data_IF_548442799566
#
_entry.id   IF_548442799566
#
_cell.length_a   1.000
_cell.length_b   1.000
_cell.length_c   1.000
_cell.angle_alpha   90.00
_cell.angle_beta   90.00
_cell.angle_gamma   90.00
#
_symmetry.space_group_name_H-M   'P 1'
#
loop_
_entity.id
_entity.type
_entity.pdbx_description
1 polymer ?
#
# COMPACT_ATOMS: atom_id res chain seq x y z
N UNK A 1 -34.27 0.45 42.78
CA UNK A 1 -33.45 1.55 42.72
C UNK A 1 -32.28 1.57 42.46
N UNK A 2 -31.52 1.45 41.32
CA UNK A 2 -30.25 1.78 40.69
C UNK A 2 -30.16 1.63 39.41
N UNK A 3 -30.12 3.25 39.55
CA UNK A 3 -29.53 4.12 38.32
C UNK A 3 -28.57 3.42 37.65
N UNK A 4 -28.79 2.85 35.62
CA UNK A 4 -27.97 2.76 35.08
C UNK A 4 -27.40 4.06 34.49
N UNK A 5 -25.87 4.53 34.21
CA UNK A 5 -25.74 5.62 33.34
C UNK A 5 -25.17 5.10 32.32
N UNK A 6 -26.07 5.89 30.79
CA UNK A 6 -25.53 5.57 29.75
C UNK A 6 -24.89 6.60 29.43
N UNK A 7 -23.55 5.79 28.94
CA UNK A 7 -22.14 6.43 28.42
C UNK A 7 -22.86 6.76 26.72
N UNK A 8 -22.82 8.06 26.23
CA UNK A 8 -23.38 8.32 24.41
C UNK A 8 -21.77 8.50 24.27
N UNK A 9 -21.18 8.21 23.27
CA UNK A 9 -20.56 7.83 22.41
C UNK A 9 -20.85 8.83 21.22
N UNK A 10 -20.28 10.00 20.96
CA UNK A 10 -20.71 10.78 19.55
C UNK A 10 -19.59 10.51 18.70
N UNK A 11 -20.38 9.51 17.38
CA UNK A 11 -19.49 9.12 16.08
C UNK A 11 -19.38 10.59 15.19
N UNK A 12 -18.49 11.24 15.27
CA UNK A 12 -18.02 12.22 14.24
C UNK A 12 -17.01 11.58 12.88
N UNK A 13 -18.10 12.23 12.06
CA UNK A 13 -18.22 11.72 10.57
C UNK A 13 -16.83 11.83 9.79
N UNK A 14 -16.35 11.41 9.38
CA UNK A 14 -14.92 10.81 8.09
C UNK A 14 -15.35 11.49 6.85
N UNK A 15 -14.94 12.85 6.94
CA UNK A 15 -14.75 13.38 5.35
C UNK A 15 -13.36 13.59 5.10
N UNK A 16 -12.29 13.79 3.95
CA UNK A 16 -11.46 14.40 3.67
C UNK A 16 -9.88 13.19 3.76
N UNK A 17 -10.04 12.33 3.22
CA UNK A 17 -8.16 11.72 3.16
C UNK A 17 -7.66 13.08 2.26
N UNK A 18 -6.98 13.87 3.42
CA UNK A 18 -5.58 13.99 3.11
C UNK A 18 -4.36 13.32 3.64
N UNK A 19 -3.59 12.87 2.66
CA UNK A 19 -2.68 12.43 3.16
C UNK A 19 -1.58 12.74 4.36
N UNK A 20 -1.91 12.88 5.68
CA UNK A 20 -0.89 13.34 6.50
C UNK A 20 -0.41 12.52 6.91
N UNK A 21 1.06 11.75 7.12
CA UNK A 21 2.27 11.06 7.49
C UNK A 21 1.77 11.18 9.38
N UNK A 22 1.35 10.76 10.07
CA UNK A 22 0.90 10.80 11.63
C UNK A 22 2.28 10.24 12.14
N UNK A 23 3.16 11.18 12.76
CA UNK A 23 4.25 10.69 13.87
C UNK A 23 3.46 10.24 14.82
N UNK A 24 3.66 9.30 15.17
CA UNK A 24 3.56 8.52 16.87
C UNK A 24 4.56 8.91 17.71
N UNK A 25 4.17 9.76 18.47
CA UNK A 25 4.54 10.48 19.49
C UNK A 25 4.53 9.23 21.12
N UNK A 26 5.30 8.24 20.80
CA UNK A 26 4.89 7.61 22.03
C UNK A 26 5.68 8.23 23.53
N UNK A 27 5.01 9.02 24.50
CA UNK A 27 5.15 9.29 25.94
C UNK A 27 5.56 8.05 26.67
N UNK A 28 6.44 7.67 27.02
CA UNK A 28 7.26 6.71 28.33
C UNK A 28 7.30 7.40 29.24
N UNK A 29 6.10 7.37 30.57
CA UNK A 29 6.17 7.47 31.89
C UNK A 29 6.82 6.73 32.45
N UNK A 30 7.83 7.02 32.92
CA UNK A 30 8.97 6.14 34.16
C UNK A 30 8.22 6.40 35.62
N UNK A 31 8.47 5.06 36.21
CA UNK A 31 8.24 5.45 37.70
C UNK A 31 9.42 5.65 38.23
N UNK A 32 9.57 6.43 39.54
CA UNK A 32 10.50 7.03 40.12
C UNK A 32 10.86 5.92 41.53
N UNK A 33 12.28 5.36 41.70
CA UNK A 33 12.67 5.08 43.22
C UNK A 33 14.64 5.61 43.38
N UNK A 34 14.54 6.40 44.05
CA UNK A 34 15.62 6.86 44.49
C UNK A 34 16.77 5.98 44.95
N UNK A 35 18.13 6.27 44.64
CA UNK A 35 19.19 6.17 45.95
C UNK A 35 20.55 7.37 45.23
N UNK A 36 20.98 7.84 46.10
CA UNK A 36 22.31 8.31 46.20
C UNK A 36 23.28 7.36 46.94
N UNK A 37 24.56 7.68 47.47
CA UNK A 37 25.61 8.18 46.49
C UNK A 37 26.82 7.95 46.37
N UNK A 38 28.20 7.75 45.52
CA UNK A 38 29.30 8.01 45.64
C UNK A 38 29.80 8.71 44.57
N UNK A 39 30.98 9.90 45.18
CA UNK A 39 31.99 10.03 44.16
C UNK A 39 33.33 9.71 44.71
N UNK A 40 34.32 10.13 44.52
CA UNK A 40 34.91 11.46 43.44
C UNK A 40 36.03 10.53 42.22
N UNK A 41 36.47 11.52 41.21
CA UNK A 41 37.36 12.34 40.92
C UNK A 41 37.96 12.22 39.26
N UNK A 42 37.62 12.83 38.15
CA UNK A 42 38.25 12.85 37.22
C UNK A 42 37.77 14.43 36.26
N UNK A 43 38.39 15.28 36.45
CA UNK A 43 38.25 16.45 35.57
C UNK A 43 38.27 16.05 33.79
N UNK A 44 37.33 15.98 33.54
CA UNK A 44 37.73 16.56 31.86
C UNK A 44 36.22 17.59 31.42
N UNK A 45 37.50 18.09 30.23
CA UNK A 45 36.43 19.68 29.80
C UNK A 45 35.46 19.32 29.38
N UNK A 46 34.95 20.39 28.73
CA UNK A 46 33.25 20.42 28.47
C UNK A 46 33.32 20.11 27.02
N UNK A 47 32.78 19.13 26.64
CA UNK A 47 32.15 18.17 24.83
C UNK A 47 31.28 19.75 24.39
N UNK A 48 31.82 20.16 23.58
CA UNK A 48 31.13 21.15 23.13
C UNK A 48 29.70 20.57 22.36
N UNK A 49 28.57 21.29 22.90
CA UNK A 49 27.34 20.43 22.58
C UNK A 49 27.16 20.93 21.00
N UNK A 50 27.29 20.41 19.85
CA UNK A 50 27.26 21.31 18.77
C UNK A 50 25.23 20.94 18.63
N UNK A 51 25.63 22.42 18.08
CA UNK A 51 23.73 22.80 17.90
C UNK A 51 23.37 22.08 17.04
N UNK A 52 21.77 21.41 17.89
CA UNK A 52 20.85 20.64 17.39
C UNK A 52 20.74 21.51 15.34
N UNK A 53 21.09 20.42 14.89
CA UNK A 53 20.97 20.81 13.36
C UNK A 53 19.07 21.32 13.07
N UNK A 54 19.01 23.13 12.86
CA UNK A 54 17.32 23.03 12.54
C UNK A 54 16.92 21.93 11.71
N UNK A 55 15.65 21.62 11.38
CA UNK A 55 15.04 20.75 10.57
C UNK A 55 14.74 21.80 9.79
N UNK A 56 15.53 22.27 8.73
CA UNK A 56 15.11 23.32 7.65
C UNK A 56 13.77 22.14 7.01
N UNK A 57 12.48 22.76 7.14
CA UNK A 57 11.34 22.44 6.07
C UNK A 57 12.50 22.77 5.09
N UNK A 58 11.89 21.29 4.06
CA UNK A 58 12.07 21.12 2.65
C UNK A 58 11.94 22.68 1.78
N UNK A 59 12.74 22.92 1.25
CA UNK A 59 12.18 24.20 0.08
C UNK A 59 10.83 23.61 -0.84
N UNK A 60 9.75 24.44 -0.74
CA UNK A 60 8.84 24.50 -1.12
C UNK A 60 8.96 23.78 -2.96
N UNK A 61 8.78 22.81 -3.48
CA UNK A 61 9.54 22.60 -4.76
C UNK A 61 9.07 23.74 -5.90
N UNK A 62 9.46 24.22 -6.84
CA UNK A 62 9.22 25.21 -7.76
C UNK A 62 7.82 24.94 -8.06
N UNK A 63 7.12 26.15 -8.17
CA UNK A 63 5.77 25.88 -8.94
C UNK A 63 5.17 25.28 -9.96
N UNK A 64 4.57 24.14 -10.17
CA UNK A 64 4.32 23.70 -11.43
C UNK A 64 3.16 24.59 -12.06
N UNK A 65 3.36 24.41 -13.39
CA UNK A 65 3.09 25.09 -14.67
C UNK A 65 1.60 24.07 -15.44
N UNK A 66 0.64 24.27 -16.29
CA UNK A 66 0.07 23.70 -16.49
C UNK A 66 0.39 22.73 -17.63
N UNK A 67 -0.33 21.12 -17.29
CA UNK A 67 0.44 19.90 -17.77
C UNK A 67 1.79 19.97 -17.74
N UNK A 68 1.83 19.69 -16.40
CA UNK A 68 3.37 19.71 -15.46
C UNK A 68 2.73 18.52 -14.89
N UNK A 69 3.70 16.80 -14.15
CA UNK A 69 3.60 16.20 -12.95
C UNK A 69 3.69 16.87 -11.92
N UNK A 70 2.65 16.43 -11.20
CA UNK A 70 2.70 17.20 -9.30
C UNK A 70 3.50 16.17 -8.33
N UNK A 71 2.46 15.00 -8.73
CA UNK A 71 2.46 14.08 -7.42
C UNK A 71 2.44 12.74 -8.16
N UNK A 72 2.95 11.67 -7.97
CA UNK A 72 2.55 10.32 -8.04
C UNK A 72 2.20 9.25 -7.14
N UNK A 73 1.74 8.54 -7.37
CA UNK A 73 1.30 7.31 -6.42
C UNK A 73 2.20 6.08 -6.95
N UNK A 74 1.91 4.93 -6.13
CA UNK A 74 2.68 3.88 -6.24
C UNK A 74 2.88 3.23 -7.83
N UNK A 75 4.27 3.08 -8.57
CA UNK A 75 4.01 2.67 -9.65
C UNK A 75 3.83 0.94 -9.39
N UNK A 76 3.24 0.22 -10.91
CA UNK A 76 3.51 -0.89 -10.82
C UNK A 76 4.55 -1.43 -12.41
N UNK A 77 4.77 -2.86 -12.57
CA UNK A 77 5.12 -3.03 -13.76
C UNK A 77 4.65 -4.50 -14.24
N UNK A 78 4.26 -4.54 -15.36
CA UNK A 78 4.30 -6.00 -15.97
C UNK A 78 5.42 -7.12 -16.39
N UNK A 79 5.44 -8.15 -16.52
CA UNK A 79 6.08 -8.37 -16.93
C UNK A 79 6.92 -8.82 -18.59
N UNK A 80 6.02 -7.74 -19.64
CA UNK A 80 6.10 -7.15 -20.54
C UNK A 80 6.88 -5.29 -21.12
N UNK A 81 7.34 -5.16 -18.81
CA UNK A 81 7.89 -4.22 -19.11
C UNK A 81 7.10 -2.96 -19.19
N UNK A 82 6.07 -2.89 -19.84
CA UNK A 82 5.14 -1.79 -19.39
C UNK A 82 5.06 -1.09 -17.87
N UNK A 83 4.87 -0.03 -17.56
CA UNK A 83 4.77 0.54 -16.13
C UNK A 83 3.52 1.45 -16.01
N UNK A 84 2.55 0.80 -15.13
CA UNK A 84 1.63 2.27 -14.63
C UNK A 84 2.16 2.83 -12.94
N UNK A 85 1.09 4.42 -13.71
CA UNK A 85 1.10 4.80 -12.21
C UNK A 85 0.05 6.10 -12.64
N UNK A 86 -0.26 6.29 -11.24
CA UNK A 86 -1.29 7.35 -10.90
C UNK A 86 -0.19 8.83 -10.70
N UNK A 87 -0.58 9.60 -11.51
CA UNK A 87 -0.16 11.47 -11.45
C UNK A 87 -1.40 12.40 -11.06
N UNK A 88 -0.91 13.16 -10.03
CA UNK A 88 -1.89 14.34 -9.98
C UNK A 88 -1.27 15.75 -10.72
N UNK A 89 -1.91 15.94 -11.11
CA UNK A 89 -0.90 17.62 -12.33
C UNK A 89 -1.97 19.08 -12.01
N UNK A 90 -1.47 19.93 -12.35
CA UNK A 90 -2.29 21.11 -12.47
C UNK A 90 -3.50 21.02 -13.42
N UNK A 91 -4.72 21.43 -13.02
CA UNK A 91 -5.59 21.81 -14.52
C UNK A 91 -6.17 22.96 -14.30
N UNK A 92 -5.74 23.94 -14.86
CA UNK A 92 -6.99 24.90 -14.41
C UNK A 92 -8.46 24.72 -14.38
N UNK A 93 -9.07 23.88 -15.58
CA UNK A 93 -10.50 23.46 -15.10
C UNK A 93 -11.20 22.46 -14.61
N UNK A 94 -9.96 21.89 -13.59
CA UNK A 94 -9.79 20.17 -12.67
C UNK A 94 -10.84 20.86 -11.32
N UNK A 95 -11.23 19.87 -10.50
CA UNK A 95 -11.88 20.46 -9.31
C UNK A 95 -10.49 20.80 -8.31
N UNK A 96 -10.64 21.93 -7.62
CA UNK A 96 -9.47 22.27 -7.27
C UNK A 96 -8.28 22.80 -7.80
N UNK A 97 -8.37 23.09 -9.12
CA UNK A 97 -7.10 22.94 -10.07
C UNK A 97 -6.37 22.08 -10.31
N UNK A 98 -6.47 20.82 -9.71
CA UNK A 98 -6.04 19.83 -9.86
C UNK A 98 -6.61 18.58 -10.52
N UNK A 99 -6.10 17.76 -11.50
CA UNK A 99 -6.51 16.98 -12.23
C UNK A 99 -5.60 15.42 -12.08
N UNK A 100 -6.24 14.54 -12.75
CA UNK A 100 -5.51 13.01 -12.48
C UNK A 100 -5.35 12.18 -13.20
N UNK A 101 -4.24 11.61 -14.07
CA UNK A 101 -4.80 10.57 -14.82
C UNK A 101 -3.66 9.41 -14.65
N UNK A 102 -3.96 7.90 -14.93
CA UNK A 102 -3.03 7.05 -14.74
C UNK A 102 -2.91 6.88 -16.03
N UNK A 103 -1.23 7.15 -16.09
CA UNK A 103 -0.06 6.66 -17.14
C UNK A 103 0.00 5.18 -17.04
N UNK A 104 0.57 4.59 -18.47
CA UNK A 104 1.09 3.59 -19.09
C UNK A 104 2.14 3.69 -19.85
N UNK A 105 3.12 3.23 -19.25
CA UNK A 105 4.44 3.70 -20.09
C UNK A 105 5.13 2.37 -21.15
N UNK A 106 4.49 2.26 -22.01
CA UNK A 106 5.59 1.11 -22.66
C UNK A 106 6.59 0.66 -23.04
N UNK A 107 7.23 -0.37 -23.26
CA UNK A 107 8.99 -0.28 -23.55
C UNK A 107 9.23 0.48 -24.88
N UNK A 108 8.74 0.44 -26.04
CA UNK A 108 8.41 0.82 -27.28
C UNK A 108 8.49 2.45 -27.19
N UNK A 109 8.28 2.81 -25.66
CA UNK A 109 8.58 4.25 -25.56
C UNK A 109 7.25 5.07 -25.58
N UNK A 110 5.66 4.74 -26.17
CA UNK A 110 4.75 5.07 -26.50
C UNK A 110 3.97 5.00 -24.77
N UNK A 111 2.35 5.81 -24.60
CA UNK A 111 2.15 6.33 -23.41
C UNK A 111 0.44 6.02 -24.10
N UNK A 112 -0.06 5.51 -22.85
CA UNK A 112 -1.44 5.48 -22.52
C UNK A 112 -1.92 5.96 -21.20
N UNK A 113 -2.91 6.53 -21.51
CA UNK A 113 -3.29 7.47 -20.76
C UNK A 113 -4.99 7.36 -20.77
N UNK A 114 -5.41 7.61 -19.01
CA UNK A 114 -6.88 7.54 -18.61
C UNK A 114 -7.20 8.42 -17.59
N UNK A 115 -7.60 9.03 -17.81
CA UNK A 115 -7.91 10.61 -17.63
C UNK A 115 -9.13 11.10 -17.06
N UNK A 116 -9.30 11.77 -15.81
CA UNK A 116 -11.25 12.66 -15.75
C UNK A 116 -11.24 13.00 -17.22
N UNK A 117 -12.66 13.14 -17.34
CA UNK A 117 -13.16 13.45 -18.64
C UNK A 117 -13.22 12.61 -19.60
N UNK A 118 -12.43 11.36 -19.55
CA UNK A 118 -13.28 9.92 -20.22
C UNK A 118 -14.37 9.34 -19.70
N UNK A 119 -15.09 8.49 -20.48
CA UNK A 119 -16.46 8.23 -20.71
C UNK A 119 -16.20 6.38 -20.36
N UNK A 120 -16.78 5.65 -19.94
CA UNK A 120 -16.86 4.24 -20.22
C UNK A 120 -18.02 3.82 -21.44
N UNK A 121 -17.96 2.48 -21.62
CA UNK A 121 -18.45 2.40 -22.94
C UNK A 121 -20.05 2.52 -22.49
N UNK A 122 -20.54 1.45 -21.20
CA UNK A 122 -22.14 1.61 -20.61
C UNK A 122 -21.85 2.57 -19.60
N UNK A 123 -21.18 4.16 -19.59
CA UNK A 123 -21.98 4.81 -18.82
C UNK A 123 -21.83 6.90 -19.52
N UNK A 124 -22.76 7.23 -19.56
CA UNK A 124 -22.91 8.27 -20.41
C UNK A 124 -22.30 9.15 -19.81
N UNK A 125 -21.61 9.31 -18.38
CA UNK A 125 -21.06 10.35 -17.20
C UNK A 125 -19.37 9.92 -17.58
N UNK A 126 -18.76 11.13 -17.77
CA UNK A 126 -17.26 11.25 -17.31
C UNK A 126 -16.44 10.76 -16.01
N UNK A 127 -15.92 10.40 -16.26
CA UNK A 127 -14.59 10.20 -15.09
C UNK A 127 -14.80 11.46 -14.14
N UNK A 128 -15.09 11.21 -12.97
CA UNK A 128 -14.67 12.74 -12.28
C UNK A 128 -13.33 12.50 -11.32
N UNK A 129 -13.31 11.11 -10.53
CA UNK A 129 -12.02 11.06 -9.99
C UNK A 129 -11.52 9.57 -9.87
N UNK A 130 -10.36 9.61 -9.73
CA UNK A 130 -9.70 8.37 -9.75
C UNK A 130 -9.27 7.73 -8.62
N UNK A 131 -9.60 6.83 -8.22
CA UNK A 131 -9.22 6.13 -6.41
C UNK A 131 -8.20 5.09 -6.70
N UNK A 132 -7.59 5.41 -5.68
CA UNK A 132 -6.22 3.81 -5.06
C UNK A 132 -5.46 3.90 -6.14
N UNK A 133 -4.93 2.83 -5.75
CA UNK A 133 -3.84 2.33 -6.71
C UNK A 133 -4.03 1.55 -7.88
N UNK A 134 -3.84 1.63 -9.08
CA UNK A 134 -4.18 1.23 -10.27
C UNK A 134 -3.48 -0.07 -10.76
N UNK A 135 -4.10 -1.58 -10.78
CA UNK A 135 -3.45 -2.71 -10.75
C UNK A 135 -3.51 -2.77 -12.66
N UNK A 136 -2.30 -3.06 -12.89
CA UNK A 136 -2.03 -3.59 -14.12
C UNK A 136 -1.26 -5.12 -14.73
N UNK A 137 -2.21 -5.70 -15.55
CA UNK A 137 -1.34 -7.01 -15.99
C UNK A 137 -0.65 -7.25 -16.93
N UNK A 138 -0.50 -8.40 -17.79
CA UNK A 138 0.65 -8.59 -18.88
C UNK A 138 -0.25 -8.63 -20.37
N UNK A 139 -1.70 -8.60 -20.30
CA UNK A 139 -2.49 -8.08 -21.12
C UNK A 139 -2.33 -6.41 -21.68
N UNK A 140 -2.11 -5.81 -20.46
CA UNK A 140 -2.30 -4.36 -20.77
C UNK A 140 -3.68 -3.66 -20.27
N UNK A 141 -4.27 -4.55 -19.37
CA UNK A 141 -5.70 -4.63 -19.13
C UNK A 141 -4.87 -3.28 -17.11
N UNK A 142 -5.99 -2.82 -17.27
CA UNK A 142 -5.88 -1.80 -16.05
C UNK A 142 -6.99 -1.72 -15.69
N UNK A 143 -6.93 -2.42 -14.10
CA UNK A 143 -8.17 -2.23 -13.20
C UNK A 143 -8.05 -0.87 -12.22
N UNK A 144 -8.75 -0.10 -11.78
CA UNK A 144 -8.76 1.12 -10.88
C UNK A 144 -10.42 1.17 -10.31
N UNK A 145 -10.09 1.95 -9.35
CA UNK A 145 -11.75 2.79 -8.83
C UNK A 145 -11.59 3.74 -9.56
N UNK A 146 -13.08 4.05 -9.58
CA UNK A 146 -13.14 5.32 -10.29
C UNK A 146 -14.61 6.16 -9.38
N UNK A 147 -14.46 7.54 -9.65
CA UNK A 147 -16.06 8.45 -9.24
C UNK A 147 -16.45 8.42 -10.89
N UNK A 148 -17.95 8.67 -11.04
CA UNK A 148 -18.40 9.04 -12.66
C UNK A 148 -20.04 10.11 -11.86
N UNK A 149 -19.49 11.24 -12.61
CA UNK A 149 -20.73 12.18 -12.84
C UNK A 149 -21.98 11.38 -12.92
N UNK A 150 -22.79 11.97 -12.53
CA UNK A 150 -24.01 11.81 -12.60
C UNK A 150 -25.32 11.93 -11.60
N UNK A 151 -26.39 11.97 -11.97
CA UNK A 151 -27.49 12.19 -10.67
C UNK A 151 -27.35 11.75 -9.51
N UNK A 152 -27.24 12.45 -8.27
CA UNK A 152 -27.02 11.50 -7.11
C UNK A 152 -27.76 10.71 -7.13
N UNK A 153 -27.30 9.66 -6.59
CA UNK A 153 -28.49 8.68 -6.54
C UNK A 153 -29.02 8.65 -4.93
N UNK A 154 -30.36 9.02 -4.95
CA UNK A 154 -30.77 10.05 -3.71
C UNK A 154 -30.48 8.65 -2.66
N UNK A 155 -30.09 9.23 -1.64
CA UNK A 155 -29.66 8.25 -0.49
C UNK A 155 -30.72 7.59 0.02
N UNK A 156 -30.75 5.80 -0.04
CA UNK A 156 -32.11 5.46 0.42
C UNK A 156 -31.92 5.69 1.66
N UNK A 157 -33.10 6.79 2.07
CA UNK A 157 -33.20 7.04 3.05
C UNK A 157 -32.95 6.35 4.65
N UNK A 158 -31.72 6.86 5.09
CA UNK A 158 -31.67 6.47 6.75
C UNK A 158 -31.35 8.32 6.71
N UNK A 159 -32.41 8.79 6.76
CA UNK A 159 -32.47 9.95 7.45
C UNK A 159 -32.28 9.75 8.87
N UNK A 160 -31.20 10.32 9.51
CA UNK A 160 -31.38 10.52 10.46
C UNK A 160 -32.42 11.59 11.13
N UNK A 161 -32.72 11.20 12.48
CA UNK A 161 -33.88 12.62 12.50
C UNK A 161 -33.09 14.18 12.68
N UNK A 162 -33.18 14.80 11.94
CA UNK A 162 -32.69 16.32 12.12
C UNK A 162 -32.92 16.95 13.19
N UNK A 163 -31.94 17.18 14.11
CA UNK A 163 -31.57 18.14 15.15
C UNK A 163 -32.61 19.47 15.30
N UNK A 164 -33.49 19.71 15.68
CA UNK A 164 -34.77 20.63 15.51
C UNK A 164 -34.45 21.91 15.90
N UNK A 165 -32.79 22.08 16.20
CA UNK A 165 -32.17 23.24 16.50
C UNK A 165 -30.98 23.27 15.90
N UNK A 166 -31.03 22.74 14.92
CA UNK A 166 -30.12 23.30 13.54
C UNK A 166 -30.42 23.59 12.43
N UNK A 167 -31.04 25.08 11.66
CA UNK A 167 -31.64 25.68 10.93
C UNK A 167 -30.81 25.70 9.52
N UNK A 168 -29.92 25.03 9.47
CA UNK A 168 -29.28 24.59 8.33
C UNK A 168 -29.23 23.70 7.22
N UNK A 169 -29.80 23.29 6.14
CA UNK A 169 -29.82 22.65 5.35
C UNK A 169 -28.56 21.93 4.84
N UNK A 170 -28.88 20.84 5.65
CA UNK A 170 -27.27 20.11 5.66
C UNK A 170 -27.66 19.27 4.04
N UNK A 171 -27.13 20.10 2.94
CA UNK A 171 -26.75 19.66 1.79
C UNK A 171 -26.67 18.42 1.96
N UNK A 172 -26.91 16.96 1.49
CA UNK A 172 -26.41 15.90 1.71
C UNK A 172 -25.72 16.33 0.37
N UNK A 173 -24.12 15.76 0.69
CA UNK A 173 -23.30 15.18 0.20
C UNK A 173 -23.82 14.35 -0.74
N UNK A 174 -23.74 14.24 -1.98
CA UNK A 174 -24.00 13.43 -3.06
C UNK A 174 -22.69 12.40 -3.05
N UNK A 175 -23.95 11.06 -3.50
CA UNK A 175 -23.21 9.84 -2.70
C UNK A 175 -22.87 9.75 -4.23
N UNK A 176 -20.92 10.27 -4.52
CA UNK A 176 -20.28 9.54 -5.72
C UNK A 176 -20.76 8.77 -6.01
N UNK A 177 -20.61 7.73 -7.18
CA UNK A 177 -21.04 6.62 -7.41
C UNK A 177 -19.38 6.03 -8.09
N UNK A 178 -18.86 5.42 -6.65
CA UNK A 178 -17.80 5.20 -6.82
C UNK A 178 -17.56 3.61 -7.09
N UNK A 179 -16.80 2.97 -8.00
CA UNK A 179 -17.75 1.94 -8.99
C UNK A 179 -15.77 1.50 -9.30
N UNK A 180 -16.19 -0.19 -9.30
CA UNK A 180 -14.53 -0.61 -9.83
C UNK A 180 -15.06 -1.00 -11.19
N UNK A 181 -13.80 -0.58 -11.46
CA UNK A 181 -13.40 -0.68 -13.35
C UNK A 181 -12.12 -1.47 -14.06
N UNK A 182 -12.58 -1.84 -15.49
CA UNK A 182 -11.45 -2.51 -15.90
C UNK A 182 -11.13 -1.56 -17.38
N UNK A 183 -9.89 -0.82 -18.00
CA UNK A 183 -10.08 -0.45 -19.31
C UNK A 183 -8.90 -1.44 -19.74
N UNK A 184 -9.64 -2.29 -20.95
CA UNK A 184 -9.14 -2.97 -22.27
C UNK A 184 -8.98 -2.09 -23.35
N UNK A 185 -8.39 -2.65 -24.46
CA UNK A 185 -8.46 -2.34 -25.89
C UNK A 185 -9.48 -2.33 -26.06
N UNK A 186 -10.78 -3.00 -25.56
CA UNK A 186 -12.30 -2.32 -25.80
C UNK A 186 -12.64 -1.53 -25.31
N UNK A 187 -11.77 -0.80 -24.31
CA UNK A 187 -12.36 0.19 -23.61
C UNK A 187 -13.05 0.43 -22.17
N UNK A 188 -13.52 1.05 -21.52
CA UNK A 188 -13.37 1.45 -19.68
C UNK A 188 -15.13 0.46 -19.80
N UNK A 189 -14.81 -0.48 -18.72
CA UNK A 189 -16.11 -1.19 -18.30
C UNK A 189 -15.90 -1.61 -16.91
N UNK A 190 -17.10 -1.09 -16.26
CA UNK A 190 -17.91 -1.95 -15.18
C UNK A 190 -17.44 -2.99 -14.96
N UNK A 191 -17.02 -3.33 -13.76
CA UNK A 191 -16.85 -4.66 -13.08
C UNK A 191 -17.77 -4.55 -11.88
N UNK A 192 -18.35 -3.83 -10.86
CA UNK A 192 -19.07 -4.15 -10.55
C UNK A 192 -19.24 -2.81 -9.74
N UNK A 193 -20.48 -2.14 -9.24
CA UNK A 193 -21.13 -0.80 -8.53
C UNK A 193 -21.27 -0.51 -7.39
N UNK A 194 -21.54 0.23 -6.72
CA UNK A 194 -22.02 0.52 -5.80
C UNK A 194 -23.62 0.28 -5.57
N UNK A 195 -23.99 -0.48 -4.55
CA UNK A 195 -25.18 -1.16 -4.46
C UNK A 195 -25.77 -2.53 -5.14
N UNK A 196 -24.33 -3.09 -5.74
CA UNK A 196 -24.25 -4.36 -6.44
C UNK A 196 -24.40 -5.12 -4.76
N UNK A 197 -25.42 -6.66 -5.39
CA UNK A 197 -25.31 -7.30 -4.33
C UNK A 197 -23.80 -7.99 -3.84
N UNK A 198 -24.11 -8.46 -2.27
CA UNK A 198 -22.64 -9.01 -1.78
C UNK A 198 -22.69 -10.63 -2.64
N UNK A 199 -22.16 -11.35 -2.53
CA UNK A 199 -22.49 -12.86 -2.90
C UNK A 199 -22.81 -13.53 -1.80
N UNK A 200 -24.29 -14.50 -1.62
CA UNK A 200 -24.25 -15.20 -0.94
C UNK A 200 -24.59 -14.26 0.41
N UNK A 201 -25.12 -13.15 0.56
CA UNK A 201 -25.42 -12.16 1.97
C UNK A 201 -26.44 -11.30 1.62
N UNK A 202 -27.57 -10.95 2.35
CA UNK A 202 -28.43 -10.07 2.31
C UNK A 202 -28.07 -8.41 2.27
N UNK A 203 -26.67 -8.20 1.42
CA UNK A 203 -26.18 -7.07 1.75
C UNK A 203 -25.76 -6.69 0.40
N UNK A 204 -25.30 -5.18 0.09
CA UNK A 204 -24.83 -4.59 -0.73
C UNK A 204 -23.85 -3.80 -0.65
N UNK A 205 -23.12 -3.54 -1.74
CA UNK A 205 -21.32 -3.04 -1.77
C UNK A 205 -21.77 -1.54 -1.25
N UNK A 206 -21.13 -1.50 -0.79
CA UNK A 206 -21.08 0.39 -0.13
C UNK A 206 -19.80 1.36 -0.52
N UNK A 207 -18.80 0.31 -0.69
CA UNK A 207 -16.81 0.62 -1.04
C UNK A 207 -16.38 -0.47 -1.93
N UNK A 208 -15.30 0.13 -2.59
CA UNK A 208 -14.26 -0.60 -3.43
C UNK A 208 -12.73 0.37 -2.96
N UNK A 209 -11.94 -1.12 -2.90
CA UNK A 209 -10.51 -0.50 -2.79
C UNK A 209 -9.64 -1.91 -3.08
N UNK A 210 -8.50 -0.73 -3.67
CA UNK A 210 -6.78 -1.53 -3.80
C UNK A 210 -7.22 -2.96 -4.68
N UNK A 211 -7.88 -2.76 -5.76
CA UNK A 211 -8.12 -3.57 -6.78
C UNK A 211 -6.32 -4.05 -7.50
N UNK A 212 -6.68 -5.31 -8.01
CA UNK A 212 -5.69 -5.77 -8.52
C UNK A 212 -6.24 -7.02 -9.46
N UNK A 213 -5.35 -6.99 -10.75
CA UNK A 213 -5.58 -7.78 -11.65
C UNK A 213 -4.81 -9.27 -12.30
N UNK A 214 -5.16 -10.42 -12.51
CA UNK A 214 -4.15 -10.89 -13.51
C UNK A 214 -4.85 -11.34 -14.76
N UNK A 215 -4.19 -11.78 -15.64
CA UNK A 215 -4.04 -11.54 -17.07
C UNK A 215 -5.33 -12.41 -17.68
N UNK A 216 -5.98 -13.64 -16.36
CA UNK A 216 -7.01 -13.62 -16.90
C UNK A 216 -8.72 -12.92 -16.82
N UNK A 217 -8.07 -12.02 -16.25
CA UNK A 217 -9.38 -10.94 -16.17
C UNK A 217 -9.97 -11.00 -14.65
N UNK A 218 -9.29 -11.73 -14.35
CA UNK A 218 -9.62 -11.93 -12.56
C UNK A 218 -9.15 -11.04 -11.42
N UNK A 219 -10.00 -10.23 -11.13
CA UNK A 219 -9.43 -9.35 -10.04
C UNK A 219 -10.34 -9.32 -8.92
N UNK A 220 -9.20 -9.10 -7.72
CA UNK A 220 -9.03 -8.80 -6.56
C UNK A 220 -9.56 -7.76 -5.77
N UNK A 221 -9.91 -7.56 -4.94
CA UNK A 221 -10.66 -6.26 -4.46
C UNK A 221 -11.13 -6.26 -3.15
N UNK A 222 -10.82 -5.26 -1.97
CA UNK A 222 -11.16 -5.51 -0.69
C UNK A 222 -12.67 -4.44 -0.93
N UNK A 223 -14.05 -5.19 -0.58
CA UNK A 223 -15.57 -4.69 -0.42
C UNK A 223 -15.33 -4.06 0.88
N UNK A 224 -15.80 -3.06 1.12
CA UNK A 224 -16.95 -2.96 2.78
C UNK A 224 -18.57 -2.78 1.49
N UNK A 225 -19.23 -3.14 2.75
CA UNK A 225 -20.85 -3.35 2.63
C UNK A 225 -21.67 -3.14 3.73
N UNK A 226 -22.98 -2.93 3.34
CA UNK A 226 -23.97 -2.96 4.56
C UNK A 226 -23.91 -2.18 6.00
N UNK A 227 -24.98 -2.44 6.96
CA UNK A 227 -24.73 -1.40 8.23
C UNK A 227 -24.83 -2.08 9.28
N UNK A 228 -24.03 -2.05 10.46
CA UNK A 228 -22.90 -1.47 10.69
C UNK A 228 -21.18 -2.32 9.49
N UNK A 229 -20.65 -1.72 8.96
CA UNK A 229 -19.61 -1.80 8.22
C UNK A 229 -19.05 -2.71 8.17
N UNK A 230 -19.28 -4.06 7.41
CA UNK A 230 -19.38 -5.07 6.83
C UNK A 230 -17.70 -4.68 5.80
N UNK A 231 -16.55 -5.87 5.67
CA UNK A 231 -15.80 -5.58 5.12
C UNK A 231 -14.93 -7.04 4.65
N UNK A 232 -14.48 -7.10 3.56
CA UNK A 232 -14.12 -8.19 2.84
C UNK A 232 -13.37 -8.69 1.97
N UNK A 233 -12.47 -9.52 1.10
CA UNK A 233 -11.51 -9.82 0.39
C UNK A 233 -11.96 -10.24 -0.56
N UNK A 234 -12.28 -9.64 -2.03
CA UNK A 234 -13.50 -10.55 -3.05
C UNK A 234 -12.51 -11.00 -4.08
N UNK A 235 -12.74 -11.71 -5.10
CA UNK A 235 -12.86 -12.18 -6.46
C UNK A 235 -13.74 -11.55 -7.43
N UNK A 236 -13.58 -10.89 -8.74
CA UNK A 236 -14.84 -10.37 -9.99
C UNK A 236 -13.72 -11.34 -10.88
N UNK A 237 -14.97 -12.16 -11.42
CA UNK A 237 -14.51 -12.26 -12.76
C UNK A 237 -15.93 -12.41 -13.97
N UNK A 238 -15.97 -11.73 -14.65
CA UNK A 238 -16.66 -11.39 -15.58
C UNK A 238 -18.13 -10.80 -15.31
N UNK A 239 -17.70 -9.74 -13.82
CA UNK A 239 -18.95 -8.97 -13.28
C UNK A 239 -19.58 -10.02 -12.06
N UNK A 240 -19.01 -11.47 -11.79
CA UNK A 240 -19.48 -11.98 -11.07
C UNK A 240 -18.48 -12.60 -9.78
N UNK A 241 -18.80 -11.48 -8.75
CA UNK A 241 -18.13 -11.49 -7.34
C UNK A 241 -17.87 -12.73 -6.66
N UNK A 242 -17.02 -13.02 -5.74
CA UNK A 242 -17.34 -14.50 -4.64
C UNK A 242 -16.19 -13.89 -3.78
N UNK A 243 -16.94 -13.92 -2.65
CA UNK A 243 -16.04 -14.27 -1.47
C UNK A 243 -14.68 -14.88 -1.35
N UNK A 244 -13.83 -14.51 -0.61
CA UNK A 244 -12.12 -15.00 -0.10
C UNK A 244 -12.51 -15.10 1.09
N UNK A 245 -12.13 -14.21 1.69
CA UNK A 245 -12.92 -13.94 3.36
C UNK A 245 -13.67 -12.56 3.66
N UNK A 246 -14.07 -12.93 5.12
CA UNK A 246 -15.39 -11.08 5.35
C UNK A 246 -14.91 -11.82 6.99
N UNK A 247 -15.52 -10.02 7.39
CA UNK A 247 -15.69 -9.97 8.95
C UNK A 247 -16.62 -10.82 9.42
N UNK A 248 -16.41 -11.32 10.34
CA UNK A 248 -16.98 -12.31 11.08
C UNK A 248 -17.46 -13.41 10.68
N UNK A 249 -16.75 -13.94 9.53
CA UNK A 249 -16.48 -15.13 9.07
C UNK A 249 -15.54 -16.23 9.62
N UNK A 250 -15.76 -17.58 10.13
CA UNK A 250 -15.31 -18.59 11.05
C UNK A 250 -13.87 -18.45 10.18
N UNK A 251 -12.32 -18.63 10.85
CA UNK A 251 -11.85 -18.53 10.02
C UNK A 251 -11.44 -20.18 9.67
N UNK A 252 -11.25 -20.97 10.81
CA UNK A 252 -11.65 -22.55 10.43
C UNK A 252 -9.72 -22.94 10.58
N UNK A 253 -9.51 -23.94 10.17
CA UNK A 253 -7.86 -24.25 9.86
C UNK A 253 -7.17 -24.62 11.06
N UNK A 254 -8.19 -24.89 12.01
CA UNK A 254 -7.98 -25.16 13.86
C UNK A 254 -7.94 -23.44 14.45
N UNK A 255 -7.66 -22.45 14.51
CA UNK A 255 -7.91 -21.60 14.30
C UNK A 255 -8.89 -21.08 14.95
N UNK A 256 -9.36 -20.86 16.26
CA UNK A 256 -10.79 -20.23 17.12
C UNK A 256 -10.49 -18.84 16.79
N UNK A 257 -11.95 -18.18 16.77
CA UNK A 257 -12.36 -16.61 15.77
C UNK A 257 -13.23 -16.91 14.52
N UNK A 258 -13.05 -15.18 13.90
CA UNK A 258 -13.63 -14.79 13.41
C UNK A 258 -12.44 -14.03 12.54
N UNK A 259 -12.58 -13.28 11.03
CA UNK A 259 -11.77 -12.63 10.65
C UNK A 259 -12.68 -11.04 10.81
N UNK A 260 -11.75 -10.67 11.02
CA UNK A 260 -11.92 -8.84 11.47
C UNK A 260 -11.98 -8.08 9.98
N UNK A 261 -12.18 -6.86 10.23
CA UNK A 261 -11.99 -6.01 9.00
C UNK A 261 -10.49 -5.50 8.34
N UNK A 262 -9.65 -6.34 9.11
CA UNK A 262 -8.65 -5.40 8.47
C UNK A 262 -7.55 -6.45 7.67
N UNK A 263 -7.98 -6.22 6.17
CA UNK A 263 -7.45 -7.08 5.49
C UNK A 263 -6.03 -6.06 4.20
N UNK A 264 -4.73 -6.88 4.53
CA UNK A 264 -3.70 -6.08 3.49
C UNK A 264 -3.33 -7.35 2.30
N UNK A 265 -4.07 -7.15 1.12
CA UNK A 265 -3.51 -8.20 -0.14
C UNK A 265 -2.65 -7.77 -0.43
N UNK A 266 -2.01 -9.04 -1.02
CA UNK A 266 -1.06 -8.75 -2.66
C UNK A 266 -1.31 -8.54 -3.69
N UNK A 267 -0.76 -8.24 -4.79
CA UNK A 267 -1.36 -8.85 -5.94
C UNK A 267 -1.45 -10.06 -6.75
N UNK A 268 -2.57 -9.87 -7.66
CA UNK A 268 -3.36 -11.17 -7.65
C UNK A 268 -2.26 -12.02 -9.01
N UNK A 269 -1.66 -13.55 -8.78
CA UNK A 269 -1.47 -14.11 -9.69
C UNK A 269 -2.07 -14.72 -10.96
N UNK A 270 -1.48 -15.10 -11.81
CA UNK A 270 -2.19 -15.41 -13.15
C UNK A 270 -2.82 -16.58 -12.66
N UNK A 271 -2.82 -17.77 -11.47
CA UNK A 271 -3.28 -18.62 -10.57
C UNK A 271 -4.69 -18.14 -10.15
N UNK A 272 -4.69 -16.90 -9.82
CA UNK A 272 -5.78 -16.68 -9.34
C UNK A 272 -5.51 -16.63 -7.39
N UNK A 273 -4.56 -16.96 -6.99
CA UNK A 273 -3.94 -17.05 -5.85
C UNK A 273 -3.39 -15.50 -5.37
N UNK A 274 -4.07 -14.91 -4.18
CA UNK A 274 -3.58 -13.99 -3.54
C UNK A 274 -3.23 -14.36 -2.18
N UNK A 275 -2.26 -13.50 -1.79
CA UNK A 275 -1.80 -13.99 -0.26
C UNK A 275 -2.53 -12.66 0.83
N UNK A 276 -2.63 -12.71 1.88
CA UNK A 276 -2.75 -11.91 2.57
C UNK A 276 -2.79 -11.67 3.67
N UNK A 277 -2.45 -10.48 4.64
CA UNK A 277 -2.64 -10.00 5.71
C UNK A 277 -4.44 -9.95 6.85
N UNK A 278 -4.32 -10.53 7.38
CA UNK A 278 -5.84 -11.03 7.98
C UNK A 278 -5.63 -11.03 9.45
N UNK A 279 -6.39 -10.35 9.83
CA UNK A 279 -6.43 -10.61 11.91
C UNK A 279 -7.58 -11.42 12.10
N UNK A 280 -7.74 -12.09 13.30
CA UNK A 280 -8.33 -12.96 13.95
C UNK A 280 -8.52 -12.80 15.22
N UNK A 281 -9.55 -12.06 15.62
CA UNK A 281 -9.06 -11.54 17.47
C UNK A 281 -8.45 -10.73 17.41
N UNK A 282 -7.46 -10.57 18.46
CA UNK A 282 -6.24 -10.09 18.73
C UNK A 282 -5.04 -10.49 18.19
N UNK A 283 -5.09 -11.53 17.07
CA UNK A 283 -3.93 -12.12 16.78
C UNK A 283 -4.32 -11.64 15.12
N UNK A 284 -3.14 -12.11 14.37
CA UNK A 284 -2.97 -11.27 13.05
C UNK A 284 -2.01 -12.13 12.24
N UNK A 285 -2.05 -12.52 11.14
CA UNK A 285 -2.17 -13.55 10.23
C UNK A 285 -1.23 -13.50 8.94
N UNK A 286 -0.71 -14.31 8.09
CA UNK A 286 -0.22 -14.03 6.66
C UNK A 286 -1.13 -15.84 6.51
N UNK A 287 -1.56 -15.28 5.34
CA UNK A 287 -2.97 -16.27 4.65
C UNK A 287 -2.59 -16.33 2.95
N UNK A 288 -2.85 -17.34 2.14
CA UNK A 288 -2.98 -17.37 1.03
C UNK A 288 -4.09 -17.93 0.26
N UNK A 289 -5.45 -17.43 -0.20
CA UNK A 289 -6.20 -17.91 -0.81
C UNK A 289 -5.42 -18.47 -2.49
N UNK A 290 -5.74 -19.54 -2.84
CA UNK A 290 -5.78 -20.88 -3.60
C UNK A 290 -6.90 -21.25 -3.93
N UNK A 291 -6.89 -22.16 -5.17
CA UNK A 291 -8.49 -23.06 -5.60
C UNK A 291 -9.09 -23.85 -5.03
N UNK A 292 -8.26 -24.62 -3.83
CA UNK A 292 -8.62 -25.88 -3.03
C UNK A 292 -9.35 -24.57 -1.49
N UNK A 293 -8.87 -23.57 -1.24
CA UNK A 293 -9.23 -22.77 -0.67
C UNK A 293 -8.43 -21.36 0.36
N UNK A 294 -8.80 -20.90 1.76
CA UNK A 294 -7.28 -20.76 2.16
C UNK A 294 -6.51 -21.57 3.34
N UNK A 295 -5.27 -21.01 2.89
CA UNK A 295 -4.26 -21.48 3.85
C UNK A 295 -3.60 -20.62 4.89
N UNK A 296 -3.07 -21.16 6.24
CA UNK A 296 -2.77 -20.21 6.72
C UNK A 296 -1.03 -20.64 6.74
N UNK A 297 -0.40 -19.26 6.81
CA UNK A 297 1.46 -19.53 6.81
C UNK A 297 1.92 -18.51 7.77
N UNK A 298 1.41 -18.34 8.57
CA UNK A 298 2.39 -17.74 9.93
C UNK A 298 1.06 -17.10 10.57
N UNK A 299 1.19 -17.30 11.91
CA UNK A 299 0.09 -16.55 12.68
C UNK A 299 0.73 -15.93 13.97
N UNK A 300 0.47 -14.72 14.82
CA UNK A 300 0.58 -14.60 16.20
C UNK A 300 0.51 -15.10 17.18
N UNK A 301 2.04 -15.31 17.58
CA UNK A 301 2.01 -16.72 18.89
C UNK A 301 2.26 -18.01 18.20
N UNK A 302 2.47 -18.36 17.24
CA UNK A 302 3.32 -19.27 16.68
C UNK A 302 4.49 -19.68 15.95
N UNK A 303 5.17 -20.48 16.01
CA UNK A 303 6.57 -20.82 15.90
C UNK A 303 6.83 -20.29 14.90
N UNK A 304 8.43 -19.22 14.57
CA UNK A 304 8.44 -19.23 12.93
C UNK A 304 9.86 -19.77 13.47
N UNK A 305 10.66 -19.84 11.60
CA UNK A 305 11.77 -20.96 11.24
C UNK A 305 12.61 -20.17 11.66
N UNK A 306 13.07 -20.13 13.59
CA UNK A 306 14.10 -19.54 14.57
C UNK A 306 13.87 -20.09 15.31
N UNK A 307 15.02 -20.97 16.11
CA UNK A 307 14.96 -21.85 17.17
C UNK A 307 14.49 -20.67 18.22
N UNK A 308 13.37 -21.65 18.90
CA UNK A 308 12.81 -20.73 20.42
C UNK A 308 12.48 -19.38 19.91
N UNK A 309 11.24 -19.32 18.73
CA UNK A 309 11.13 -17.98 18.60
C UNK A 309 10.07 -18.29 17.71
N UNK A 310 8.82 -16.74 18.40
CA UNK A 310 7.82 -17.12 17.56
C UNK A 310 7.32 -15.67 17.08
N UNK A 311 6.29 -15.49 16.46
CA UNK A 311 5.88 -14.33 15.38
C UNK A 311 5.11 -13.91 16.71
N UNK A 312 5.23 -12.36 16.68
CA UNK A 312 4.83 -11.24 17.48
C UNK A 312 3.33 -10.71 16.53
N UNK A 313 3.70 -10.15 15.55
CA UNK A 313 3.04 -9.96 15.08
C UNK A 313 3.72 -9.27 13.57
N UNK A 314 2.73 -8.76 12.09
CA UNK A 314 3.35 -8.28 10.97
C UNK A 314 3.04 -7.53 10.48
N UNK A 315 2.98 -6.02 11.34
CA UNK A 315 2.61 -4.67 11.26
C UNK A 315 1.21 -4.63 10.15
N UNK A 316 1.05 -3.92 9.58
CA UNK A 316 0.20 -3.09 8.42
C UNK A 316 1.15 -3.45 7.30
N UNK A 317 1.37 -4.75 6.74
CA UNK A 317 2.76 -5.37 5.73
C UNK A 317 1.74 -6.11 4.70
N UNK A 318 1.35 -5.87 3.70
CA UNK A 318 0.59 -6.44 2.41
C UNK A 318 2.35 -7.51 2.46
N UNK A 319 1.81 -8.81 2.17
CA UNK A 319 2.53 -9.99 2.01
C UNK A 319 3.10 -9.79 0.45
N UNK A 320 3.60 -10.65 -0.73
CA UNK A 320 4.43 -10.65 -2.04
C UNK A 320 3.59 -11.98 -2.59
N UNK A 321 3.24 -11.56 -3.46
CA UNK A 321 2.98 -13.28 -3.91
C UNK A 321 3.70 -13.18 -5.31
N UNK A 322 4.38 -14.50 -5.67
CA UNK A 322 4.76 -14.61 -7.68
C UNK A 322 4.12 -15.37 -7.89
N UNK A 323 4.12 -15.30 -9.47
CA UNK A 323 3.41 -16.11 -10.32
C UNK A 323 3.45 -17.81 -10.13
N UNK A 324 4.25 -18.20 -9.58
CA UNK A 324 4.45 -19.22 -8.87
C UNK A 324 3.52 -19.85 -7.93
N UNK A 325 3.49 -18.78 -6.87
CA UNK A 325 2.51 -19.17 -5.80
C UNK A 325 3.27 -19.09 -4.58
N UNK A 326 4.61 -18.52 -4.44
CA UNK A 326 5.59 -18.38 -3.66
C UNK A 326 5.09 -16.94 -3.03
N UNK A 327 5.60 -16.98 -1.66
CA UNK A 327 5.31 -16.14 -0.65
C UNK A 327 6.23 -15.33 0.03
N UNK A 328 6.61 -13.96 -0.26
CA UNK A 328 7.29 -13.06 0.67
C UNK A 328 6.68 -12.25 1.74
N UNK A 329 6.83 -12.38 2.74
CA UNK A 329 6.09 -11.24 4.35
C UNK A 329 7.23 -10.48 4.78
N UNK A 330 7.21 -10.06 5.70
CA UNK A 330 7.67 -9.05 6.93
C UNK A 330 6.68 -9.75 8.08
N UNK A 331 7.18 -10.32 9.52
CA UNK A 331 7.18 -10.24 10.58
C UNK A 331 8.12 -9.77 11.51
N UNK A 332 7.18 -9.58 12.80
CA UNK A 332 8.46 -9.20 14.02
C UNK A 332 7.83 -10.36 14.87
N UNK A 333 9.01 -10.94 15.95
CA UNK A 333 9.21 -12.24 16.48
C UNK A 333 9.61 -11.58 17.51
N UNK A 334 9.73 -12.62 18.66
CA UNK A 334 10.19 -12.66 20.60
C UNK A 334 11.79 -12.67 20.58
N UNK A 335 12.01 -12.91 19.43
CA UNK A 335 13.64 -13.39 19.34
C UNK A 335 14.45 -11.58 19.51
N UNK A 336 15.07 -11.52 20.52
CA UNK A 336 16.40 -10.02 20.50
C UNK A 336 16.84 -9.86 19.60
N UNK A 337 17.63 -11.23 18.90
CA UNK A 337 18.03 -11.11 17.74
C UNK A 337 17.68 -11.22 16.52
N UNK A 338 16.20 -11.10 16.28
CA UNK A 338 16.00 -10.95 15.09
C UNK A 338 14.30 -10.54 15.32
N UNK A 339 14.64 -9.30 15.74
CA UNK A 339 12.73 -8.93 16.01
C UNK A 339 11.90 -8.42 14.90
N UNK A 340 13.20 -8.34 13.81
CA UNK A 340 12.45 -7.94 12.59
C UNK A 340 13.22 -8.68 11.33
N UNK A 341 12.30 -9.72 10.68
CA UNK A 341 12.47 -10.29 9.82
C UNK A 341 11.76 -10.29 8.75
N UNK A 342 12.25 -11.02 7.50
CA UNK A 342 11.81 -11.03 5.88
C UNK A 342 11.94 -12.34 6.05
N UNK A 343 10.35 -13.21 5.58
CA UNK A 343 10.52 -14.78 5.33
C UNK A 343 9.96 -14.61 3.89
N UNK A 344 10.05 -16.33 3.64
CA UNK A 344 9.53 -16.63 2.49
C UNK A 344 9.36 -17.98 2.89
N UNK A 345 7.86 -18.25 1.79
CA UNK A 345 7.22 -19.73 1.75
C UNK A 345 7.17 -19.74 0.30
N UNK A 346 7.37 -21.62 0.04
CA UNK A 346 8.06 -21.48 -1.20
C UNK A 346 6.78 -22.10 -1.60
N UNK A 347 6.42 -23.03 -2.97
CA UNK A 347 5.09 -23.56 -3.27
C UNK A 347 5.19 -24.69 -2.26
N UNK A 348 5.83 -25.62 -1.93
CA UNK A 348 6.34 -26.45 -1.29
C UNK A 348 7.41 -26.12 -0.08
N UNK A 349 7.66 -26.92 1.25
CA UNK A 349 8.28 -26.89 2.10
C UNK A 349 8.05 -25.72 3.26
N UNK A 350 8.63 -25.56 4.14
CA UNK A 350 8.66 -24.39 5.08
C UNK A 350 8.69 -23.62 4.84
N UNK A 351 8.02 -22.29 5.48
CA UNK A 351 8.33 -21.13 6.03
C UNK A 351 9.86 -21.40 6.14
N UNK A 352 10.86 -19.81 5.73
CA UNK A 352 12.13 -20.19 5.69
C UNK A 352 12.65 -18.35 6.02
N UNK A 353 13.55 -18.36 6.80
CA UNK A 353 14.19 -16.54 6.74
C UNK A 353 14.82 -16.41 5.40
N UNK A 354 14.97 -14.90 5.02
CA UNK A 354 15.65 -14.27 4.32
C UNK A 354 16.60 -13.68 4.51
N UNK A 355 16.20 -12.52 5.21
CA UNK A 355 17.02 -11.49 6.02
C UNK A 355 16.35 -11.45 6.82
N UNK A 356 17.22 -10.85 8.56
CA UNK A 356 16.91 -10.14 9.94
C UNK A 356 17.19 -8.92 10.15
N UNK A 357 17.24 -8.53 10.83
CA UNK A 357 17.71 -7.50 12.20
C UNK A 357 18.71 -8.26 12.40
N UNK A 358 19.83 -7.02 12.11
CA UNK A 358 21.19 -7.09 12.81
C UNK A 358 22.15 -7.80 11.53
N UNK A 359 21.11 -8.24 10.18
CA UNK A 359 22.09 -8.82 8.72
C UNK A 359 22.85 -7.54 8.86
N UNK A 360 24.49 -8.03 8.11
CA UNK A 360 24.68 -6.74 7.22
C UNK A 360 24.55 -6.35 6.04
N UNK A 361 24.48 -5.06 6.03
CA UNK A 361 24.10 -4.44 4.28
C UNK A 361 25.57 -4.14 3.23
N UNK A 362 26.46 -5.72 2.72
CA UNK A 362 27.77 -5.74 2.47
C UNK A 362 28.63 -5.04 3.05
N UNK A 363 29.14 -3.98 2.50
CA UNK A 363 30.72 -3.43 3.22
C UNK A 363 30.20 -1.95 3.55
N UNK A 364 28.93 -1.58 3.39
CA UNK A 364 28.56 -0.17 4.02
C UNK A 364 28.70 0.37 5.04
N UNK A 365 29.19 -0.97 6.33
CA UNK A 365 29.24 -0.86 7.72
C UNK A 365 27.75 -0.60 8.31
N UNK A 366 26.60 -0.91 7.83
CA UNK A 366 25.37 -0.78 8.62
C UNK A 366 25.07 -1.94 8.51
N UNK A 367 23.71 -2.52 9.36
CA UNK A 367 23.05 -3.67 9.56
C UNK A 367 21.64 -2.96 9.16
N UNK A 368 20.51 -3.98 8.80
CA UNK A 368 19.25 -3.92 8.78
C UNK A 368 18.76 -4.05 10.26
N UNK A 369 17.83 -3.19 10.01
CA UNK A 369 16.92 -3.08 11.59
C UNK A 369 15.30 -3.02 11.29
N UNK A 370 15.06 -2.66 10.16
CA UNK A 370 13.35 -2.93 9.90
C UNK A 370 13.31 -3.28 8.15
N UNK A 371 11.96 -3.92 8.18
CA UNK A 371 11.77 -4.19 6.58
C UNK A 371 10.00 -4.01 6.14
N UNK A 372 10.10 -3.19 4.94
CA UNK A 372 8.54 -2.86 4.66
C UNK A 372 7.71 -4.01 3.97
N UNK A 373 6.67 -4.11 3.29
CA UNK A 373 5.91 -4.83 2.33
C UNK A 373 7.05 -5.79 1.23
N UNK A 374 7.51 -6.38 1.30
CA UNK A 374 8.18 -7.11 0.33
C UNK A 374 7.64 -7.19 -1.60
N UNK A 375 8.05 -7.63 -2.58
CA UNK A 375 7.28 -7.89 -3.65
C UNK A 375 8.40 -8.81 -4.33
N UNK A 376 7.68 -10.11 -4.80
CA UNK A 376 8.16 -11.10 -5.25
C UNK A 376 8.07 -11.49 -6.58
N UNK A 377 9.16 -11.73 -7.41
CA UNK A 377 9.12 -12.75 -8.87
C UNK A 377 8.98 -13.97 -9.12
N UNK A 378 8.58 -14.53 -10.11
CA UNK A 378 8.75 -15.90 -10.24
C UNK A 378 10.33 -16.89 -10.36
N UNK A 379 11.42 -15.66 -10.16
CA UNK A 379 12.70 -16.40 -10.11
C UNK A 379 12.63 -16.52 -8.60
N UNK A 380 11.74 -15.83 -7.45
CA UNK A 380 12.04 -15.85 -6.31
C UNK A 380 13.16 -14.91 -5.81
N UNK A 381 13.36 -13.90 -6.69
CA UNK A 381 13.36 -12.58 -6.39
C UNK A 381 12.76 -11.59 -5.79
N UNK A 382 13.40 -11.38 -4.41
CA UNK A 382 12.46 -10.34 -3.74
C UNK A 382 12.58 -8.88 -3.35
N UNK A 383 12.14 -7.98 -3.78
CA UNK A 383 12.35 -6.50 -3.87
C UNK A 383 11.46 -6.18 -2.53
N UNK A 384 12.42 -5.26 -1.63
CA UNK A 384 11.94 -4.45 -0.27
C UNK A 384 12.38 -3.32 0.08
N UNK A 385 11.98 -2.56 0.73
CA UNK A 385 12.81 -1.51 1.45
C UNK A 385 13.05 -1.93 2.32
N UNK A 386 14.42 -2.14 3.06
CA UNK A 386 15.28 -1.91 4.15
C UNK A 386 15.57 -0.63 4.88
N UNK A 387 15.49 -0.79 6.34
CA UNK A 387 15.35 0.25 7.17
C UNK A 387 17.14 0.21 7.77
N UNK A 388 17.85 0.96 8.20
CA UNK A 388 19.03 0.57 8.84
C UNK A 388 19.70 2.10 9.23
N UNK A 389 20.74 2.06 10.00
CA UNK A 389 21.47 3.30 11.11
C UNK A 389 20.68 4.16 11.42
N UNK A 390 19.59 3.75 12.31
CA UNK A 390 18.71 4.62 12.75
C UNK A 390 17.66 4.48 12.23
N UNK A 391 17.55 5.71 11.26
CA UNK A 391 16.24 6.24 10.51
C UNK A 391 16.19 5.93 8.89
N UNK A 392 17.64 5.40 8.26
CA UNK A 392 17.85 5.78 7.02
C UNK A 392 16.89 3.98 6.46
N UNK A 393 16.52 4.83 5.19
CA UNK A 393 15.83 3.62 4.34
C UNK A 393 16.81 3.51 2.77
N UNK A 394 16.53 2.14 2.69
CA UNK A 394 17.38 1.82 0.83
C UNK A 394 16.22 0.88 0.24
N UNK A 395 16.44 1.08 -1.11
CA UNK A 395 15.04 -0.13 -1.33
C UNK A 395 16.53 -1.43 -2.05
N UNK A 396 16.37 -2.53 -2.00
CA UNK A 396 17.12 -3.72 -1.91
C UNK A 396 16.38 -4.69 -2.89
N UNK A 397 17.27 -5.50 -3.43
CA UNK A 397 16.43 -6.52 -3.96
C UNK A 397 17.44 -7.93 -3.23
N UNK A 398 17.11 -9.27 -2.91
CA UNK A 398 17.23 -10.49 -2.76
C UNK A 398 17.25 -11.00 -3.96
N UNK A 399 18.69 -12.08 -4.47
CA UNK A 399 18.58 -12.38 -5.72
C UNK A 399 19.19 -13.83 -5.43
N UNK A 400 19.17 -14.92 -6.33
CA UNK A 400 20.23 -16.34 -5.49
C UNK A 400 21.72 -15.96 -5.54
N UNK A 401 21.57 -14.58 -6.42
CA UNK A 401 23.98 -13.83 -5.80
C UNK A 401 24.12 -13.24 -4.57
N UNK A 402 22.49 -12.87 -3.95
CA UNK A 402 22.44 -12.19 -2.35
C UNK A 402 21.63 -11.22 -2.13
N UNK A 403 22.11 -10.21 -1.57
CA UNK A 403 20.68 -9.23 -0.97
C UNK A 403 22.11 -7.92 -1.73
N UNK A 404 21.51 -7.38 -2.42
CA UNK A 404 22.11 -5.85 -2.99
C UNK A 404 21.11 -4.71 -3.09
N UNK A 405 21.85 -3.43 -3.06
CA UNK A 405 21.14 -2.31 -2.99
C UNK A 405 20.85 -1.64 -3.92
N UNK A 406 19.52 -1.18 -4.69
CA UNK A 406 19.12 -1.09 -6.07
C UNK A 406 19.00 0.53 -5.63
N UNK A 407 18.11 1.52 -4.47
CA UNK A 407 19.18 3.08 -4.46
C UNK A 407 19.06 3.01 -2.41
N UNK A 408 19.97 3.85 -2.16
CA UNK A 408 20.19 4.08 -0.98
C UNK A 408 19.92 5.35 -0.49
N UNK A 409 19.84 5.67 0.58
CA UNK A 409 19.40 7.08 1.23
C UNK A 409 20.37 8.17 0.60
N UNK A 410 20.48 9.36 0.74
CA UNK A 410 21.65 10.32 0.03
C UNK A 410 22.57 10.03 -1.20
N UNK A 411 22.03 9.13 -2.04
CA UNK A 411 22.48 8.85 -3.11
C UNK A 411 22.00 9.47 -4.22
N UNK A 412 22.87 10.63 -5.36
CA UNK A 412 22.59 11.19 -6.07
C UNK A 412 21.16 10.27 -7.05
N UNK A 413 20.54 11.25 -7.31
CA UNK A 413 19.10 10.28 -8.52
C UNK A 413 19.64 10.21 -9.78
N UNK A 414 19.37 9.26 -10.67
CA UNK A 414 20.20 8.65 -11.79
C UNK A 414 19.56 10.04 -13.00
N UNK A 415 20.18 10.77 -13.89
CA UNK A 415 20.23 12.10 -14.47
C UNK A 415 19.57 13.40 -14.10
N UNK A 416 19.71 12.99 -12.62
CA UNK A 416 19.72 14.68 -11.92
C UNK A 416 20.90 15.72 -11.30
N UNK A 417 20.89 16.58 -10.72
CA UNK A 417 21.71 17.58 -10.19
C UNK A 417 22.40 16.24 -9.04
N UNK A 418 23.99 16.78 -9.33
CA UNK A 418 24.91 16.37 -8.22
C UNK A 418 24.37 16.31 -6.62
N UNK A 419 23.42 17.34 -6.27
CA UNK A 419 23.03 17.52 -4.97
C UNK A 419 21.34 17.07 -5.04
N UNK A 420 21.03 16.53 -6.44
CA UNK A 420 19.51 15.72 -6.08
C UNK A 420 20.04 14.65 -5.71
N UNK A 421 19.24 14.34 -4.25
CA UNK A 421 19.50 12.82 -3.22
C UNK A 421 18.34 12.16 -2.92
N UNK A 422 18.11 10.92 -2.82
CA UNK A 422 17.27 9.94 -2.53
C UNK A 422 16.95 10.42 -0.75
N UNK A 423 15.52 10.83 -0.56
CA UNK A 423 15.49 10.74 0.84
C UNK A 423 14.28 9.64 1.35
N UNK A 424 13.40 9.26 0.51
CA UNK A 424 12.25 8.24 1.08
C UNK A 424 12.04 7.47 0.09
N UNK A 425 11.57 6.03 0.40
CA UNK A 425 11.14 4.97 -0.72
C UNK A 425 9.81 4.45 -0.72
N UNK A 426 9.17 4.34 -1.32
CA UNK A 426 7.70 3.47 -0.95
C UNK A 426 7.77 2.00 -1.55
N UNK A 427 6.96 1.27 -1.17
CA UNK A 427 7.09 -0.38 -1.99
C UNK A 427 7.26 -0.33 -3.18
N UNK A 428 7.95 -1.01 -3.25
CA UNK A 428 8.63 -1.45 -5.00
C UNK A 428 7.58 -2.65 -5.56
N UNK A 429 7.56 -2.23 -7.10
CA UNK A 429 7.25 -3.61 -7.98
C UNK A 429 8.23 -4.36 -8.43
N UNK A 430 7.95 -5.71 -8.36
CA UNK A 430 9.24 -6.34 -9.63
C UNK A 430 8.36 -7.00 -10.52
N UNK A 431 8.86 -7.37 -12.01
CA UNK A 431 8.85 -7.97 -12.95
C UNK A 431 9.49 -9.74 -12.28
N UNK A 432 8.97 -10.66 -13.71
CA UNK A 432 9.56 -11.77 -13.55
C UNK A 432 10.95 -11.51 -14.31
N UNK A 433 11.70 -10.62 -15.14
CA UNK A 433 12.71 -10.02 -15.21
C UNK A 433 13.65 -10.04 -14.69
N UNK A 434 13.03 -9.74 -13.34
CA UNK A 434 13.26 -8.60 -12.31
C UNK A 434 13.87 -7.25 -12.60
N UNK A 435 13.16 -6.82 -13.18
CA UNK A 435 13.19 -4.70 -13.55
C UNK A 435 12.37 -5.02 -11.97
N UNK A 436 12.57 -3.38 -11.46
CA UNK A 436 12.00 -3.38 -10.32
C UNK A 436 11.58 -1.63 -10.64
N UNK A 437 10.15 -1.32 -10.52
CA UNK A 437 9.81 0.37 -10.26
C UNK A 437 9.32 0.70 -9.05
N UNK A 438 9.84 1.91 -8.83
CA UNK A 438 9.45 2.06 -7.36
C UNK A 438 9.14 4.04 -7.50
N UNK A 439 8.46 4.07 -6.80
CA UNK A 439 8.39 5.88 -6.24
C UNK A 439 9.32 5.98 -5.32
N UNK A 440 9.85 7.39 -5.59
CA UNK A 440 10.79 8.02 -4.29
C UNK A 440 10.46 9.41 -4.28
N UNK A 441 10.80 9.97 -2.96
CA UNK A 441 11.03 11.17 -2.83
C UNK A 441 12.85 11.51 -2.69
N UNK A 442 12.74 12.85 -2.79
CA UNK A 442 14.01 13.73 -2.93
C UNK A 442 14.44 14.40 -1.94
N UNK A 443 15.28 15.29 -1.32
CA UNK A 443 15.78 15.86 0.02
C UNK A 443 15.25 17.16 -0.73
N UNK A 444 15.33 18.01 -1.59
CA UNK A 444 14.50 18.81 -2.00
C UNK A 444 13.08 18.68 -1.89
N UNK A 445 12.68 17.74 -1.54
CA UNK A 445 10.98 17.70 -1.64
C UNK A 445 10.55 17.02 -2.81
N UNK A 446 10.90 17.26 -4.09
CA UNK A 446 10.67 16.42 -5.46
C UNK A 446 10.22 15.16 -5.32
N UNK A 447 9.96 14.52 -6.25
CA UNK A 447 9.39 13.26 -6.26
C UNK A 447 9.76 12.67 -7.85
N UNK A 448 9.70 11.77 -7.88
CA UNK A 448 10.07 10.78 -9.05
C UNK A 448 9.64 9.50 -8.97
N UNK A 449 9.26 8.86 -10.20
CA UNK A 449 9.37 7.41 -10.15
C UNK A 449 10.50 7.14 -11.03
N UNK A 450 11.29 5.73 -10.29
CA UNK A 450 12.53 5.32 -11.30
C UNK A 450 12.53 3.78 -11.65
N UNK A 451 13.12 3.34 -12.60
CA UNK A 451 13.20 1.77 -12.90
C UNK A 451 14.28 1.71 -12.70
N UNK A 452 14.90 0.23 -12.53
CA UNK A 452 15.82 -0.55 -12.72
C UNK A 452 15.35 -1.96 -13.88
N UNK A 453 16.16 -1.89 -14.72
CA UNK A 453 16.04 -2.57 -15.93
C UNK A 453 16.50 -4.23 -15.04
N UNK A 454 16.60 -5.03 -16.19
CA UNK A 454 17.02 -6.29 -15.84
C UNK A 454 18.62 -6.36 -16.01
N UNK A 455 19.43 -5.68 -16.53
CA UNK A 455 20.58 -5.65 -16.14
C UNK A 455 21.34 -4.48 -14.66
N UNK A 456 20.14 -4.00 -14.29
CA UNK A 456 20.31 -3.51 -12.98
C UNK A 456 21.05 -2.35 -12.95
N UNK A 457 20.40 -1.31 -14.50
CA UNK A 457 21.15 -0.18 -14.34
C UNK A 457 19.67 0.99 -13.75
N UNK A 458 19.75 1.40 -12.72
CA UNK A 458 18.60 2.46 -12.70
C UNK A 458 18.82 3.57 -13.11
N UNK A 459 17.24 4.08 -13.79
CA UNK A 459 17.34 5.29 -14.13
C UNK A 459 15.37 6.40 -13.79
N UNK A 460 15.52 7.53 -13.93
CA UNK A 460 14.66 8.12 -14.00
C UNK A 460 13.45 8.13 -15.17
N UNK A 461 12.03 7.48 -14.63
CA UNK A 461 11.36 7.41 -15.58
C UNK A 461 10.52 8.61 -15.86
N UNK A 462 10.39 9.39 -14.25
CA UNK A 462 9.44 10.26 -14.96
C UNK A 462 9.66 11.27 -13.01
N UNK A 463 9.60 12.50 -13.06
CA UNK A 463 9.66 13.34 -12.06
C UNK A 463 8.36 14.67 -12.36
N UNK A 464 8.28 15.11 -11.12
CA UNK A 464 7.88 16.02 -10.67
C UNK A 464 8.76 17.23 -11.53
N UNK A 465 7.53 18.25 -12.31
CA UNK A 465 7.68 19.23 -13.04
C UNK A 465 8.00 19.28 -14.52
N UNK A 466 8.33 17.65 -14.85
CA UNK A 466 8.78 17.30 -16.30
C UNK A 466 7.18 17.59 -17.30
N UNK A 467 6.91 17.65 -18.03
CA UNK A 467 5.61 17.63 -19.06
C UNK A 467 5.17 16.60 -19.17
N UNK A 468 3.98 16.33 -19.27
CA UNK A 468 3.60 15.26 -19.65
C UNK A 468 3.20 14.78 -21.03
N UNK A 469 3.29 13.23 -21.15
CA UNK A 469 3.25 12.90 -22.44
C UNK A 469 1.94 13.75 -22.94
N UNK A 470 1.42 13.92 -24.56
CA UNK A 470 0.56 14.22 -25.32
C UNK A 470 -0.31 13.37 -25.53
#
# INVERSE_FOLDING_TARGET
MQKIQRFVFSVMGFALLSASVSLFVVSAQQPASQQKPAKPAGEDEPVAVTPKAKVERPAEGKPLAPGEFGNFRYPSINNKGAIAFQALFLQPTGRNGAGQAIFVKNPDGTWKITSEGEKAVNFPEPILALGGVPSFNDNGDLTFVAEFGGEAAKPAAAARPADPNDPTPQEAMPLLNRSLYVKTAGGIKSLLKLGDEVPNMPSRFTGFSNPTTNSQGVTAFIGTYGDPDGRGLFLVENGKPRIIVRSGQRVGLGIEGSYSEHYYPSQINDRSEIAFLGRVGDKSGIFVSRPKGVELLALTGTPAPIPNTNYIGFGNRAPGISSKGEVAFAAFTDNPEAQRALFFKGVEGPVRIVVKAGDKIGDTGYAFSDFLSPAINARGDIAFVGMYGGRNRGLFVKTAKGIEPVALLEQPIPGGAKDELFNNFTQPSINDRGEIVFYAQMKNGDVGIFHRDEKGTLRTLVRRGEKMPK
#
